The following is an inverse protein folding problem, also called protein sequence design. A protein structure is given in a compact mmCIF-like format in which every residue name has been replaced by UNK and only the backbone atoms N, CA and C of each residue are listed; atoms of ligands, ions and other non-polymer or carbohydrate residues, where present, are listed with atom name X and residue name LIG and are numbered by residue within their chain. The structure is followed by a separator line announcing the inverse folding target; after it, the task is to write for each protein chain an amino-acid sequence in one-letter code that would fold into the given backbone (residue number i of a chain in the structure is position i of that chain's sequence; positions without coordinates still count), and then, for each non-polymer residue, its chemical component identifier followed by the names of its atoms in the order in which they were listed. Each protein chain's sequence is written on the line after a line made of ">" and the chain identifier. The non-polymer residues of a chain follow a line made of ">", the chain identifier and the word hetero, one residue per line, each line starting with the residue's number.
data_IF_270873666341
#
_entry.id   IF_270873666341
#
_cell.length_a   1.000
_cell.length_b   1.000
_cell.length_c   1.000
_cell.angle_alpha   90.00
_cell.angle_beta   90.00
_cell.angle_gamma   90.00
#
_symmetry.space_group_name_H-M   'P 1'
#
loop_
_entity.id
_entity.type
_entity.pdbx_description
1 polymer ?
#
# COMPACT_ATOMS: atom_id res chain seq x y z
N UNK A 1 -4.27 -2.65 9.57
CA UNK A 1 -4.53 -0.99 8.17
C UNK A 1 -5.45 -1.35 7.70
N UNK A 2 -6.07 -3.14 7.07
CA UNK A 2 -7.38 -3.27 6.93
C UNK A 2 -8.98 -2.47 7.65
N UNK A 3 -8.76 -2.77 9.09
CA UNK A 3 -9.77 -1.95 9.82
C UNK A 3 -9.85 -0.23 9.43
N UNK A 4 -8.58 0.48 9.71
CA UNK A 4 -8.69 1.77 9.05
C UNK A 4 -9.24 1.99 7.87
N UNK A 5 -8.66 1.42 6.88
CA UNK A 5 -9.32 1.74 5.54
C UNK A 5 -10.93 1.28 5.75
N UNK A 6 -11.45 0.60 6.20
CA UNK A 6 -12.95 0.28 6.21
C UNK A 6 -13.89 1.55 7.18
N UNK A 7 -12.49 1.61 8.34
CA UNK A 7 -13.11 3.38 9.02
C UNK A 7 -13.36 4.00 7.99
N UNK A 8 -12.20 4.48 7.07
CA UNK A 8 -12.30 4.98 6.08
C UNK A 8 -13.55 5.18 4.63
N UNK A 9 -14.09 4.40 4.86
CA UNK A 9 -14.95 4.30 3.62
C UNK A 9 -14.23 3.28 2.81
N UNK A 10 -13.10 2.73 2.58
CA UNK A 10 -12.06 2.72 1.35
C UNK A 10 -12.23 0.75 1.51
N UNK A 11 -12.94 -0.05 2.41
CA UNK A 11 -13.07 -1.16 2.25
C UNK A 11 -14.41 -1.46 2.67
N UNK A 12 -14.82 -2.84 2.40
CA UNK A 12 -16.00 -3.09 2.76
C UNK A 12 -16.11 -3.04 4.04
N UNK A 13 -17.68 -2.64 4.68
CA UNK A 13 -17.69 -2.94 6.17
C UNK A 13 -17.80 -3.73 7.47
N UNK A 14 -17.50 -4.65 6.84
CA UNK A 14 -17.76 -6.24 7.40
C UNK A 14 -16.00 -5.86 7.66
N UNK A 15 -14.99 -5.03 7.82
CA UNK A 15 -13.61 -5.24 8.13
C UNK A 15 -13.84 -4.23 9.44
N UNK A 16 -15.11 -3.61 9.73
CA UNK A 16 -15.25 -2.62 10.40
C UNK A 16 -15.31 -3.19 12.12
N UNK A 17 -15.72 -4.08 11.68
CA UNK A 17 -16.69 -4.83 13.38
C UNK A 17 -15.57 -5.06 13.90
N UNK A 18 -15.98 -4.25 15.11
CA UNK A 18 -14.98 -4.69 15.93
C UNK A 18 -15.31 -5.93 17.25
N UNK A 19 -14.64 -6.80 17.42
CA UNK A 19 -14.82 -7.83 18.37
C UNK A 19 -15.08 -7.40 19.96
N UNK A 20 -15.43 -7.57 21.11
CA UNK A 20 -15.97 -6.87 22.23
C UNK A 20 -14.92 -6.57 23.22
N UNK A 21 -13.63 -7.03 22.55
CA UNK A 21 -12.11 -6.78 23.26
C UNK A 21 -11.48 -5.45 22.56
N UNK A 22 -12.21 -4.63 21.84
CA UNK A 22 -11.89 -3.58 20.83
C UNK A 22 -10.76 -3.92 19.62
N UNK A 23 -10.58 -5.31 19.48
CA UNK A 23 -9.81 -5.91 18.66
C UNK A 23 -10.49 -6.60 17.15
N UNK A 24 -10.24 -6.23 15.79
CA UNK A 24 -10.39 -5.82 14.52
C UNK A 24 -10.12 -7.70 14.09
N UNK A 25 -10.96 -8.25 15.08
CA UNK A 25 -10.47 -9.98 14.55
C UNK A 25 -10.59 -10.48 13.00
N UNK A 26 -11.71 -9.85 12.51
CA UNK A 26 -11.72 -10.36 10.83
C UNK A 26 -10.65 -9.77 10.16
N UNK A 27 -10.15 -8.83 10.19
CA UNK A 27 -9.14 -7.82 9.91
C UNK A 27 -8.02 -9.11 10.38
N UNK A 28 -7.44 -9.37 11.61
CA UNK A 28 -6.96 -10.12 11.74
C UNK A 28 -6.52 -11.44 11.36
N UNK A 29 -7.77 -12.22 11.56
CA UNK A 29 -7.75 -13.48 10.80
C UNK A 29 -7.86 -13.71 9.72
N UNK A 30 -7.70 -13.13 8.86
CA UNK A 30 -7.81 -12.67 7.56
C UNK A 30 -6.20 -12.08 7.04
N UNK A 31 -5.45 -11.54 7.83
CA UNK A 31 -4.00 -11.37 7.61
C UNK A 31 -3.30 -12.51 7.88
N UNK A 32 -3.65 -13.65 9.17
CA UNK A 32 -3.13 -14.78 9.72
C UNK A 32 -3.41 -16.18 8.72
N UNK A 33 -4.71 -15.75 7.78
CA UNK A 33 -4.76 -17.01 6.98
C UNK A 33 -4.38 -16.77 5.58
N UNK A 34 -3.97 -15.44 5.29
CA UNK A 34 -3.38 -15.26 4.49
C UNK A 34 -1.89 -15.27 4.42
N UNK A 35 -1.42 -15.27 5.82
CA UNK A 35 -0.13 -15.53 5.79
C UNK A 35 0.55 -17.42 5.57
N UNK A 36 -0.39 -17.70 6.29
CA UNK A 36 -0.83 -19.43 6.16
C UNK A 36 -0.85 -20.11 4.99
N UNK A 37 -1.52 -19.36 3.81
CA UNK A 37 -1.66 -19.56 3.08
C UNK A 37 -0.09 -19.66 1.90
N UNK A 38 0.12 -18.23 2.30
CA UNK A 38 1.37 -18.04 2.02
C UNK A 38 3.18 -18.82 1.99
N UNK A 39 2.67 -19.26 3.40
CA UNK A 39 3.41 -20.70 3.77
C UNK A 39 3.32 -21.78 3.39
N UNK A 40 2.23 -22.12 3.14
CA UNK A 40 1.53 -23.54 2.43
C UNK A 40 2.29 -23.51 1.24
N UNK A 41 2.33 -22.04 0.35
CA UNK A 41 2.69 -22.32 -0.92
C UNK A 41 3.87 -22.51 -1.44
N UNK A 42 4.89 -22.02 -0.34
CA UNK A 42 6.07 -22.45 0.01
C UNK A 42 6.81 -23.91 -0.27
N UNK A 43 5.71 -24.79 0.84
CA UNK A 43 5.87 -25.93 1.07
C UNK A 43 5.45 -26.50 -0.47
N UNK A 44 4.79 -26.11 -1.23
CA UNK A 44 3.77 -27.24 -2.15
C UNK A 44 4.85 -26.84 -3.63
N UNK A 45 5.92 -25.85 -3.68
CA UNK A 45 6.71 -25.43 -5.30
C UNK A 45 7.52 -26.56 -4.87
N UNK A 46 8.44 -27.07 -5.83
CA UNK A 46 9.09 -28.23 -5.61
C UNK A 46 10.65 -27.16 -5.43
N UNK A 47 10.99 -26.08 -5.81
CA UNK A 47 11.98 -25.49 -5.48
C UNK A 47 11.87 -24.47 -4.58
N UNK A 48 11.49 -24.46 -3.11
CA UNK A 48 11.79 -23.63 -1.93
C UNK A 48 12.27 -22.56 -2.70
N UNK A 49 13.59 -22.49 -2.74
CA UNK A 49 14.55 -21.31 -3.25
C UNK A 49 13.84 -20.54 -4.18
N UNK A 50 13.26 -21.46 -5.69
CA UNK A 50 12.58 -20.45 -6.33
C UNK A 50 11.19 -19.04 -6.01
N UNK A 51 10.82 -19.82 -4.95
CA UNK A 51 9.33 -19.84 -4.52
C UNK A 51 9.55 -18.61 -3.46
N UNK A 52 10.70 -18.96 -2.88
CA UNK A 52 11.25 -17.95 -1.69
C UNK A 52 11.92 -16.24 -2.40
N UNK A 53 12.59 -16.61 -3.82
CA UNK A 53 12.96 -15.28 -4.38
C UNK A 53 11.84 -14.64 -5.37
N UNK A 54 10.99 -15.13 -5.64
CA UNK A 54 9.80 -14.69 -5.98
C UNK A 54 9.04 -13.68 -4.81
N UNK A 55 8.91 -14.58 -4.27
CA UNK A 55 7.71 -13.66 -2.71
C UNK A 55 8.30 -12.72 -2.51
N UNK A 56 9.96 -12.86 -1.85
CA UNK A 56 10.86 -11.83 -1.46
C UNK A 56 11.03 -10.84 -2.47
N UNK A 57 11.05 -11.10 -3.78
CA UNK A 57 11.23 -10.05 -4.95
C UNK A 57 10.06 -8.86 -4.66
N UNK A 58 8.91 -9.81 -4.87
CA UNK A 58 7.80 -9.35 -4.89
C UNK A 58 7.35 -7.94 -4.07
N UNK A 59 7.64 -8.76 -2.17
CA UNK A 59 7.81 -7.95 -1.18
C UNK A 59 8.82 -6.75 -1.38
N UNK A 60 9.67 -6.96 -2.26
CA UNK A 60 10.93 -5.72 -2.36
C UNK A 60 10.40 -4.53 -3.56
N UNK A 61 9.57 -5.23 -4.42
CA UNK A 61 9.14 -4.01 -4.99
C UNK A 61 7.75 -3.36 -4.77
N UNK A 62 6.53 -3.72 -3.89
CA UNK A 62 5.93 -3.28 -2.93
C UNK A 62 6.45 -2.59 -1.53
N UNK A 63 7.63 -2.46 -1.07
CA UNK A 63 8.22 -1.63 -0.43
C UNK A 63 8.62 -0.70 -0.86
N UNK A 64 9.20 -0.79 -1.77
CA UNK A 64 9.90 0.05 -3.19
C UNK A 64 8.79 1.04 -3.68
N UNK A 65 7.71 0.89 -3.88
CA UNK A 65 6.30 1.46 -4.20
C UNK A 65 5.98 2.01 -2.90
N UNK A 66 5.89 1.73 -1.81
CA UNK A 66 5.38 2.38 -0.59
C UNK A 66 6.20 3.86 -0.15
N UNK A 67 7.31 3.32 -0.19
CA UNK A 67 7.90 4.45 -0.11
C UNK A 67 8.31 5.47 -1.32
N UNK A 68 8.34 5.06 -2.35
CA UNK A 68 7.91 6.02 -3.89
C UNK A 68 6.79 6.76 -3.57
N UNK A 69 5.20 6.14 -3.08
CA UNK A 69 4.72 6.79 -3.08
C UNK A 69 4.13 8.28 -1.81
N UNK A 70 4.91 7.18 -0.13
CA UNK A 70 4.88 8.79 0.61
C UNK A 70 6.16 9.50 0.42
N UNK A 71 7.24 9.54 -0.68
CA UNK A 71 7.87 10.35 -1.26
C UNK A 71 7.21 11.47 -1.75
N UNK A 72 6.31 10.95 -2.85
CA UNK A 72 5.77 11.49 -3.79
C UNK A 72 4.77 12.24 -2.89
N UNK A 73 4.19 12.23 -2.08
CA UNK A 73 3.08 12.56 -1.19
C UNK A 73 3.73 13.55 -0.34
N UNK A 74 4.16 13.60 0.11
CA UNK A 74 5.92 14.48 1.04
C UNK A 74 6.09 15.70 -0.12
N UNK A 75 6.61 15.38 -1.23
CA UNK A 75 6.68 16.27 -2.56
C UNK A 75 5.97 17.22 -2.68
N UNK A 76 4.43 16.84 -2.98
CA UNK A 76 3.26 17.13 -3.23
C UNK A 76 2.44 17.97 -2.52
N UNK A 77 2.79 17.68 -0.58
CA UNK A 77 2.66 18.03 0.80
C UNK A 77 3.10 19.74 0.59
N UNK A 78 4.62 19.45 0.56
CA UNK A 78 5.12 20.38 0.33
C UNK A 78 4.96 21.60 -0.59
N UNK A 79 4.65 20.84 -1.95
CA UNK A 79 3.71 21.73 -2.85
C UNK A 79 2.27 22.81 -2.88
N UNK A 80 1.69 21.75 -2.36
CA UNK A 80 0.29 22.39 -1.96
C UNK A 80 0.04 23.63 -0.63
N UNK A 81 1.05 23.05 0.27
CA UNK A 81 0.86 23.70 1.57
C UNK A 81 2.06 24.25 2.37
N UNK A 82 2.77 25.13 1.10
CA UNK A 82 3.73 25.20 1.93
C UNK A 82 3.86 26.16 3.58
N UNK A 83 2.75 26.58 3.71
CA UNK A 83 2.17 27.25 4.74
C UNK A 83 1.72 26.74 6.48
N UNK A 84 1.97 25.42 6.23
CA UNK A 84 1.80 24.55 7.28
C UNK A 84 3.05 23.92 7.59
N UNK A 85 3.90 23.53 6.36
CA UNK A 85 4.83 22.99 6.30
C UNK A 85 5.93 24.06 7.23
N UNK A 86 5.64 25.30 7.55
CA UNK A 86 6.60 26.32 8.13
C UNK A 86 6.26 26.68 8.86
N UNK A 87 5.36 25.87 9.71
CA UNK A 87 5.05 26.00 11.36
C UNK A 87 5.14 24.52 11.80
N UNK A 88 6.00 23.62 11.00
CA UNK A 88 6.21 22.08 11.57
C UNK A 88 7.25 22.27 12.33
N UNK A 89 7.32 21.77 13.57
CA UNK A 89 8.21 21.73 14.44
C UNK A 89 9.31 20.70 13.98
N UNK A 90 9.13 19.77 13.09
CA UNK A 90 9.88 18.20 12.85
C UNK A 90 10.23 18.51 11.04
N UNK A 91 11.14 19.63 10.93
CA UNK A 91 11.63 19.34 9.33
C UNK A 91 12.28 18.43 9.07
N UNK A 92 12.46 17.59 7.66
CA UNK A 92 13.13 16.81 6.88
C UNK A 92 14.57 17.09 6.87
N UNK A 93 15.75 16.91 7.17
CA UNK A 93 17.32 17.39 7.00
C UNK A 93 17.11 17.11 5.68
N UNK A 94 17.41 18.19 4.65
CA UNK A 94 17.99 18.04 3.48
C UNK A 94 16.30 18.04 2.63
N UNK A 95 15.37 17.84 3.30
CA UNK A 95 13.89 18.94 2.70
C UNK A 95 13.54 17.82 1.24
N UNK A 96 13.19 18.40 -0.10
CA UNK A 96 12.55 18.50 -1.14
C UNK A 96 13.64 17.22 -1.96
N UNK A 97 15.30 18.27 -2.11
CA UNK A 97 16.13 17.52 -2.92
C UNK A 97 16.75 15.30 -1.85
N UNK A 98 16.62 15.97 -0.91
CA UNK A 98 16.67 14.29 0.16
C UNK A 98 15.47 13.18 -0.62
N UNK A 99 14.66 13.62 -0.81
CA UNK A 99 12.99 13.14 -1.46
C UNK A 99 13.15 12.63 -2.42
N UNK A 100 13.90 13.57 -3.28
CA UNK A 100 14.54 12.76 -4.34
C UNK A 100 15.70 11.86 -5.04
N UNK A 101 16.49 12.23 -4.17
CA UNK A 101 17.86 11.98 -4.20
C UNK A 101 17.40 10.01 -3.65
N UNK A 102 16.50 10.21 -2.59
CA UNK A 102 15.98 9.01 -2.31
C UNK A 102 15.12 8.17 -3.29
N UNK A 103 14.35 8.90 -3.75
CA UNK A 103 13.32 8.45 -5.01
C UNK A 103 14.47 7.74 -5.81
N UNK A 104 15.23 8.82 -6.62
CA UNK A 104 16.35 8.05 -7.45
C UNK A 104 17.28 6.85 -6.94
N UNK A 105 17.55 6.74 -5.92
CA UNK A 105 18.29 5.68 -5.23
C UNK A 105 17.16 4.58 -5.63
N UNK A 106 15.74 4.62 -4.79
CA UNK A 106 14.81 3.43 -5.61
C UNK A 106 14.75 3.03 -6.75
N UNK A 107 14.54 4.39 -7.19
CA UNK A 107 14.70 3.92 -9.05
C UNK A 107 15.60 2.91 -9.61
N UNK A 108 17.26 3.00 -8.58
CA UNK A 108 18.09 2.23 -9.06
C UNK A 108 18.21 1.35 -8.60
N UNK A 109 17.83 0.77 -7.50
CA UNK A 109 17.46 -0.26 -6.41
C UNK A 109 16.50 -1.13 -8.02
N UNK A 110 15.45 -0.60 -8.54
CA UNK A 110 14.53 -1.47 -8.99
C UNK A 110 15.19 -1.74 -9.83
N UNK A 111 15.84 -0.99 -11.10
CA UNK A 111 16.21 -1.59 -12.58
C UNK A 111 17.59 -1.96 -12.32
N UNK A 112 18.59 -2.50 -10.36
CA UNK A 112 19.57 -3.53 -10.34
C UNK A 112 18.58 -5.38 -10.11
N UNK A 113 17.43 -5.14 -9.64
CA UNK A 113 16.57 -5.80 -9.61
C UNK A 113 15.85 -6.65 -11.30
N UNK A 114 15.71 -5.35 -12.52
CA UNK A 114 15.17 -5.99 -13.40
C UNK A 114 16.77 -6.40 -14.44
N UNK A 115 17.80 -6.58 -13.78
CA UNK A 115 19.01 -6.86 -14.34
C UNK A 115 19.47 -8.21 -14.20
N UNK A 116 18.57 -8.85 -13.37
CA UNK A 116 19.20 -10.13 -12.33
C UNK A 116 17.84 -11.11 -13.23
N UNK A 117 18.14 -12.32 -13.89
CA UNK A 117 17.31 -13.04 -14.45
C UNK A 117 16.14 -13.63 -13.41
N UNK A 118 16.03 -13.76 -12.05
CA UNK A 118 15.07 -14.84 -11.72
C UNK A 118 14.38 -13.36 -10.97
N UNK A 119 14.61 -12.12 -10.54
CA UNK A 119 14.00 -11.55 -10.43
C UNK A 119 13.50 -10.56 -11.31
N UNK A 120 13.63 -10.61 -12.92
CA UNK A 120 13.06 -10.20 -13.52
C UNK A 120 11.60 -10.58 -13.83
N UNK A 121 11.36 -12.02 -14.03
CA UNK A 121 10.04 -12.86 -13.60
C UNK A 121 9.07 -11.85 -13.17
N UNK A 122 9.64 -11.70 -11.59
CA UNK A 122 8.61 -11.54 -10.98
C UNK A 122 8.74 -9.33 -11.10
N UNK A 123 9.23 -8.56 -11.57
CA UNK A 123 9.21 -7.26 -12.14
C UNK A 123 8.29 -7.01 -12.92
N UNK A 124 8.16 -8.64 -14.18
CA UNK A 124 7.01 -8.41 -15.14
C UNK A 124 5.94 -8.54 -14.63
N UNK A 125 5.63 -9.37 -13.66
CA UNK A 125 4.32 -9.31 -13.36
C UNK A 125 3.47 -8.51 -12.74
N UNK A 126 4.49 -7.64 -12.06
CA UNK A 126 4.18 -6.74 -10.72
C UNK A 126 3.15 -5.80 -11.81
N UNK A 127 3.23 -4.81 -13.04
CA UNK A 127 2.35 -4.54 -13.83
C UNK A 127 1.05 -5.05 -14.30
N UNK A 128 0.93 -6.02 -14.42
CA UNK A 128 -0.46 -6.72 -14.74
C UNK A 128 -0.79 -6.46 -13.14
N UNK A 129 0.01 -7.01 -12.05
CA UNK A 129 -0.80 -6.90 -10.66
C UNK A 129 -1.65 -5.52 -10.75
N UNK A 130 -0.79 -4.29 -10.84
CA UNK A 130 -1.21 -3.16 -10.99
C UNK A 130 -2.40 -2.22 -11.50
N UNK A 131 -2.20 -2.82 -12.93
CA UNK A 131 -3.62 -2.91 -13.53
C UNK A 131 -4.74 -3.55 -13.12
N UNK A 132 -4.54 -4.44 -12.97
CA UNK A 132 -5.64 -4.78 -11.89
C UNK A 132 -6.18 -4.32 -10.30
N UNK A 133 -4.68 -4.11 -9.86
CA UNK A 133 -5.60 -3.17 -8.48
C UNK A 133 -6.48 -1.85 -9.23
N UNK A 134 -6.00 -1.25 -10.43
CA UNK A 134 -6.28 0.04 -10.90
C UNK A 134 -7.76 -0.24 -11.33
N UNK A 135 -8.46 -1.45 -11.92
CA UNK A 135 -9.44 -2.11 -12.40
C UNK A 135 -10.38 -2.02 -10.67
N UNK A 136 -9.59 -2.56 -9.86
CA UNK A 136 -10.34 -3.40 -8.45
C UNK A 136 -10.95 -1.83 -7.89
N UNK A 137 -9.96 -1.29 -7.76
CA UNK A 137 -10.17 0.62 -7.31
C UNK A 137 -11.48 1.21 -8.16
N UNK A 138 -11.47 1.31 -9.59
CA UNK A 138 -12.21 1.67 -10.51
C UNK A 138 -13.82 1.45 -10.04
N UNK A 139 -13.69 -0.17 -9.96
CA UNK A 139 -15.12 -0.70 -9.32
C UNK A 139 -15.44 -0.56 -8.54
N UNK A 140 -14.55 -0.37 -6.88
CA UNK A 140 -14.80 0.14 -5.81
C UNK A 140 -15.46 1.23 -6.00
N UNK A 141 -14.34 2.45 -6.70
CA UNK A 141 -15.25 3.70 -6.86
C UNK A 141 -16.16 4.08 -7.33
N UNK A 142 -16.75 3.50 -8.49
CA UNK A 142 -17.99 3.39 -8.97
C UNK A 142 -19.00 3.07 -7.62
N UNK A 143 -19.03 2.22 -7.04
CA UNK A 143 -19.89 1.73 -5.73
C UNK A 143 -20.27 2.49 -4.35
N UNK A 144 -19.56 3.87 -4.57
CA UNK A 144 -20.01 4.60 -3.34
C UNK A 144 -21.63 5.16 -3.67
N UNK A 145 -22.37 5.09 -3.11
CA UNK A 145 -23.84 5.04 -3.09
C UNK A 145 -23.68 6.84 -3.04
N UNK A 146 -24.11 7.67 -3.74
CA UNK A 146 -24.36 8.80 -3.63
C UNK A 146 -25.05 9.31 -2.05
N UNK A 147 -24.22 10.18 -1.25
CA UNK A 147 -24.92 10.28 0.08
C UNK A 147 -26.32 11.12 -0.24
N UNK A 148 -27.42 10.39 0.65
CA UNK A 148 -28.94 10.76 0.51
C UNK A 148 -28.93 12.31 0.81
N UNK A 149 -29.06 13.00 -0.21
CA UNK A 149 -29.05 14.31 0.48
C UNK A 149 -30.37 14.41 1.41
N UNK A 150 -29.90 14.84 2.98
CA UNK A 150 -31.06 15.03 3.81
C UNK A 150 -30.56 14.23 5.56
N UNK A 151 -29.42 15.19 5.94
CA UNK A 151 -29.28 15.74 7.33
C UNK A 151 -28.63 16.90 7.67
N UNK A 152 -28.88 17.90 6.70
CA UNK A 152 -28.35 19.21 7.87
C UNK A 152 -29.40 19.99 8.57
N UNK A 153 -29.42 19.11 10.29
CA UNK A 153 -29.64 19.70 11.40
C UNK A 153 -29.48 19.01 12.37
N UNK A 154 -28.64 18.44 13.27
CA UNK A 154 -28.96 18.46 14.16
C UNK A 154 -27.02 18.52 15.26
N UNK A 155 -26.29 19.20 15.12
CA UNK A 155 -25.45 19.92 15.57
C UNK A 155 -25.08 21.64 15.98
N UNK A 156 -26.12 22.28 16.98
CA UNK A 156 -25.91 23.15 18.21
C UNK A 156 -25.30 22.22 19.38
#
# INVERSE_FOLDING_TARGET
>A
MLFGLASHDNAPGIFRRLSGNSVPLLSLAFTTLLMLVGVLLLFIVPEVMTAFTIVSTVSAILVIFTWSTILASYIAYRRIRPDLHAQSAYKMPGGVPMAWFSLAFLGFVLSLLALRPDTRIALMVMPGWFIWLAIAYQLTHTWKPKPAAGSTSQYS
#
